data_IF_970869179859
#
_entry.id   IF_970869179859
#
_cell.length_a   1.000
_cell.length_b   1.000
_cell.length_c   1.000
_cell.angle_alpha   90.00
_cell.angle_beta   90.00
_cell.angle_gamma   90.00
#
_symmetry.space_group_name_H-M   'P 1'
#
loop_
_entity.id
_entity.type
_entity.pdbx_description
1 polymer ?
#
# COMPACT_ATOMS: atom_id res chain seq x y z
N UNK A 1 -7.28 18.26 26.55
CA UNK A 1 -6.79 17.63 25.47
C UNK A 1 -5.60 18.25 24.65
N UNK A 2 -4.83 17.49 24.26
CA UNK A 2 -3.54 17.57 23.99
C UNK A 2 -3.77 17.73 22.49
N UNK A 3 -2.70 19.31 21.93
CA UNK A 3 -2.67 19.54 20.92
C UNK A 3 -2.42 18.41 19.89
N UNK A 4 -3.26 17.95 19.26
CA UNK A 4 -3.01 16.64 17.81
C UNK A 4 -1.54 17.32 17.07
N UNK A 5 -0.75 16.29 16.57
CA UNK A 5 0.13 16.66 16.02
C UNK A 5 -0.03 16.58 14.48
N UNK A 6 0.31 17.90 13.88
CA UNK A 6 0.26 18.02 12.29
C UNK A 6 1.45 16.72 11.83
N UNK A 7 0.45 16.88 10.58
CA UNK A 7 1.53 15.46 9.51
C UNK A 7 1.42 16.38 7.86
N UNK A 8 2.73 16.16 8.32
CA UNK A 8 3.07 16.70 6.35
C UNK A 8 3.02 14.69 5.63
N UNK A 9 2.09 14.85 4.27
CA UNK A 9 1.67 13.62 3.90
C UNK A 9 2.83 13.99 2.41
N UNK A 10 3.71 13.16 1.97
CA UNK A 10 4.47 13.09 0.83
C UNK A 10 4.53 11.96 0.14
N UNK A 11 4.88 12.18 -1.02
CA UNK A 11 5.14 11.21 -1.78
C UNK A 11 6.04 11.48 -2.52
N UNK A 12 7.67 10.29 -2.90
CA UNK A 12 8.37 10.26 -3.31
C UNK A 12 8.64 9.50 -4.48
N UNK A 13 8.99 9.55 -5.54
CA UNK A 13 9.94 8.60 -6.57
C UNK A 13 9.74 9.27 -7.94
N UNK A 14 9.61 8.14 -8.81
CA UNK A 14 9.67 8.70 -10.10
C UNK A 14 9.33 7.65 -11.36
N UNK A 15 8.04 8.39 -11.71
CA UNK A 15 6.96 9.09 -11.70
C UNK A 15 6.36 9.15 -11.42
N UNK A 16 5.74 10.30 -10.29
CA UNK A 16 4.39 10.01 -9.24
C UNK A 16 3.62 11.10 -9.67
N UNK A 17 3.23 12.01 -10.77
CA UNK A 17 2.73 13.17 -10.96
C UNK A 17 0.99 12.45 -10.99
N UNK A 18 0.91 10.95 -11.08
CA UNK A 18 -0.73 10.24 -11.01
C UNK A 18 -1.28 9.59 -9.81
N UNK A 19 0.22 9.92 -9.00
CA UNK A 19 0.09 9.26 -7.34
C UNK A 19 -1.15 9.74 -6.79
N UNK A 20 -2.21 8.99 -6.26
CA UNK A 20 -3.27 8.90 -5.79
C UNK A 20 -2.71 9.25 -3.93
N UNK A 21 -1.59 8.67 -3.85
CA UNK A 21 -1.37 8.98 -1.54
C UNK A 21 -1.75 10.23 -1.30
N UNK A 22 -1.54 11.53 -2.17
CA UNK A 22 -2.50 12.48 -1.32
C UNK A 22 -3.46 12.45 -0.78
N UNK A 23 -4.47 11.80 -2.01
CA UNK A 23 -5.85 12.08 -1.91
C UNK A 23 -6.44 10.80 -1.03
N UNK A 24 -5.88 9.40 -1.05
CA UNK A 24 -5.88 8.68 0.44
C UNK A 24 -5.43 9.03 1.27
N UNK A 25 -4.38 9.92 2.08
CA UNK A 25 -4.08 10.19 2.78
C UNK A 25 -5.15 11.36 4.04
N UNK A 26 -5.37 12.09 3.03
CA UNK A 26 -6.86 12.71 3.57
C UNK A 26 -8.32 12.12 4.00
N UNK A 27 -8.29 11.43 3.22
CA UNK A 27 -9.79 9.98 3.36
C UNK A 27 -9.75 9.99 4.16
N UNK A 28 -7.91 8.96 4.76
CA UNK A 28 -8.10 8.45 6.51
C UNK A 28 -8.06 9.41 6.80
N UNK A 29 -7.60 10.61 7.48
CA UNK A 29 -7.47 11.67 8.19
C UNK A 29 -8.70 11.91 8.80
N UNK A 30 -9.66 12.31 7.39
CA UNK A 30 -10.89 12.93 7.94
C UNK A 30 -11.59 12.37 7.88
N UNK A 31 -11.55 10.83 8.28
CA UNK A 31 -12.62 9.29 8.69
C UNK A 31 -12.06 9.65 9.73
N UNK A 32 -10.92 9.42 10.35
CA UNK A 32 -10.65 10.13 11.80
C UNK A 32 -10.77 11.07 12.55
N UNK A 33 -10.82 12.22 11.84
CA UNK A 33 -10.75 13.22 12.56
C UNK A 33 -11.58 14.34 12.33
N UNK A 34 -12.47 13.96 10.97
CA UNK A 34 -13.56 14.69 10.63
C UNK A 34 -12.46 16.02 9.56
N UNK A 35 -13.42 17.16 9.22
CA UNK A 35 -13.13 18.48 8.25
C UNK A 35 -12.50 19.51 9.19
N UNK A 36 -12.72 19.44 10.58
CA UNK A 36 -12.44 20.14 11.49
C UNK A 36 -11.24 20.44 12.44
N UNK A 37 -10.78 18.95 12.51
CA UNK A 37 -9.72 18.93 13.77
C UNK A 37 -8.72 17.68 12.98
N UNK A 38 -8.68 17.66 11.60
CA UNK A 38 -7.52 17.17 10.13
C UNK A 38 -6.08 17.26 10.93
N UNK A 39 -5.35 16.55 10.72
CA UNK A 39 -4.22 15.81 11.07
C UNK A 39 -3.20 16.29 9.93
N UNK A 40 -3.41 15.90 8.74
CA UNK A 40 -2.83 16.24 7.50
C UNK A 40 -2.71 17.47 7.04
N UNK A 41 -1.98 18.84 7.59
CA UNK A 41 -1.32 20.05 7.50
C UNK A 41 -0.98 20.22 6.24
N UNK A 42 -0.45 19.41 5.53
CA UNK A 42 0.31 19.39 3.71
C UNK A 42 0.50 18.38 3.35
N UNK A 43 0.60 18.09 2.13
CA UNK A 43 0.97 17.49 0.87
C UNK A 43 1.48 17.49 -0.09
N UNK A 44 2.37 16.46 -0.36
CA UNK A 44 3.22 16.88 -2.30
C UNK A 44 3.63 15.82 -2.70
N UNK A 45 3.89 15.82 -3.96
CA UNK A 45 4.24 14.98 -4.83
C UNK A 45 6.15 15.45 -4.85
N UNK A 46 6.91 14.64 -4.38
CA UNK A 46 8.50 14.98 -4.45
C UNK A 46 8.97 14.11 -5.48
N UNK A 47 8.71 14.41 -6.69
CA UNK A 47 9.43 13.67 -7.40
C UNK A 47 11.34 13.92 -7.60
N UNK A 48 11.68 12.47 -7.39
CA UNK A 48 13.00 12.06 -7.44
C UNK A 48 13.37 10.84 -7.69
N UNK A 49 15.03 10.58 -7.96
CA UNK A 49 15.27 9.12 -8.36
C UNK A 49 16.28 8.79 -7.35
N UNK A 50 17.03 9.90 -6.19
CA UNK A 50 17.75 9.99 -5.44
C UNK A 50 17.37 9.57 -4.10
N UNK A 51 17.67 8.46 -3.51
CA UNK A 51 17.00 8.13 -2.24
C UNK A 51 18.17 9.59 -0.96
N UNK A 52 19.84 9.73 -1.11
CA UNK A 52 20.30 10.15 -0.47
C UNK A 52 20.19 11.80 -0.72
N UNK A 53 19.70 12.80 -1.72
CA UNK A 53 19.26 13.73 -2.43
C UNK A 53 17.81 13.69 -0.86
N UNK A 54 16.66 12.89 -1.20
CA UNK A 54 15.42 13.12 0.26
C UNK A 54 15.71 12.94 1.13
N UNK A 55 16.67 11.56 1.82
CA UNK A 55 17.63 12.59 3.07
C UNK A 55 17.91 13.59 3.40
N UNK A 56 18.68 13.46 2.29
CA UNK A 56 19.11 15.24 2.66
C UNK A 56 17.97 16.15 2.93
N UNK A 57 16.92 16.34 2.11
CA UNK A 57 15.72 17.46 2.46
C UNK A 57 15.42 17.05 3.76
N UNK A 58 14.98 15.77 4.13
CA UNK A 58 14.09 15.17 5.33
C UNK A 58 14.86 15.88 6.65
N UNK A 59 16.14 15.80 6.58
CA UNK A 59 16.89 15.45 8.21
C UNK A 59 17.23 17.09 7.80
N UNK A 60 17.57 18.00 6.89
CA UNK A 60 18.32 19.29 7.09
C UNK A 60 16.78 20.17 6.79
N UNK A 61 15.58 19.53 7.47
CA UNK A 61 14.46 20.90 7.47
C UNK A 61 14.14 21.17 6.00
N UNK A 62 14.79 21.34 5.34
CA UNK A 62 14.42 21.57 3.92
C UNK A 62 12.78 21.42 3.36
N UNK A 63 12.63 22.51 2.48
CA UNK A 63 11.08 22.20 1.67
C UNK A 63 11.09 21.09 0.39
N UNK A 64 10.04 20.05 1.33
CA UNK A 64 9.87 18.98 0.06
C UNK A 64 8.59 19.05 -0.41
N UNK A 65 8.43 20.41 -1.03
CA UNK A 65 7.16 21.15 -1.63
C UNK A 65 6.25 20.93 -1.11
N UNK A 66 6.16 21.23 0.12
CA UNK A 66 5.01 20.32 0.86
C UNK A 66 4.20 21.80 1.11
N UNK A 67 2.89 22.11 0.30
CA UNK A 67 1.74 23.04 0.77
C UNK A 67 0.61 22.42 1.39
N UNK A 68 -0.12 22.93 1.69
CA UNK A 68 -2.18 23.14 2.22
C UNK A 68 -2.28 22.56 1.12
N UNK A 69 -2.96 21.32 1.59
CA UNK A 69 -4.44 20.52 0.36
C UNK A 69 -5.23 21.87 -0.12
N UNK A 70 -5.61 21.93 -1.69
CA UNK A 70 -6.64 22.84 -2.21
C UNK A 70 -7.41 22.32 -1.61
N UNK A 71 -8.45 23.51 -1.36
CA UNK A 71 -9.97 23.67 -0.23
C UNK A 71 -11.00 22.92 -1.41
N UNK A 72 -10.52 23.08 -2.99
CA UNK A 72 -11.58 22.21 -3.57
C UNK A 72 -11.60 20.85 -3.29
N UNK A 73 -10.22 20.70 -3.27
CA UNK A 73 -9.98 18.86 -2.73
C UNK A 73 -10.47 18.16 -1.53
N UNK A 74 -10.58 19.57 -0.67
CA UNK A 74 -11.09 19.11 0.98
C UNK A 74 -12.92 19.19 0.91
N UNK A 75 -12.95 20.10 0.31
CA UNK A 75 -14.36 19.56 0.23
C UNK A 75 -14.85 18.36 -0.69
N UNK A 76 -14.17 17.88 -1.37
CA UNK A 76 -14.78 16.44 -2.29
C UNK A 76 -14.48 15.65 -1.01
N UNK A 77 -13.15 15.68 -0.70
CA UNK A 77 -12.58 14.30 0.45
C UNK A 77 -13.69 14.49 1.76
N UNK A 78 -14.60 15.79 2.05
CA UNK A 78 -15.28 16.10 3.22
C UNK A 78 -16.90 15.13 2.84
N UNK A 79 -17.26 15.54 1.27
CA UNK A 79 -18.49 15.16 1.15
C UNK A 79 -18.62 13.57 0.76
N UNK A 80 -17.47 12.92 0.04
CA UNK A 80 -17.02 11.18 -0.03
C UNK A 80 -17.57 10.82 1.73
N UNK A 81 -16.37 11.67 2.46
CA UNK A 81 -16.42 10.92 4.04
C UNK A 81 -17.97 10.81 4.77
N UNK A 82 -18.73 12.07 4.56
CA UNK A 82 -19.73 11.99 5.04
C UNK A 82 -20.72 11.14 4.15
N UNK A 83 -20.66 11.44 2.79
CA UNK A 83 -21.91 10.80 2.28
C UNK A 83 -21.70 9.18 1.59
N UNK A 84 -20.34 8.63 1.47
CA UNK A 84 -20.31 7.35 1.41
C UNK A 84 -19.94 6.69 2.69
N UNK A 85 -20.82 6.18 3.02
CA UNK A 85 -20.96 5.74 4.23
C UNK A 85 -21.09 3.76 4.80
N UNK A 86 -21.40 3.33 3.18
CA UNK A 86 -21.09 1.98 3.01
C UNK A 86 -20.55 1.84 1.46
N UNK A 87 -20.05 0.40 1.55
CA UNK A 87 -19.58 0.03 0.06
C UNK A 87 -20.92 -1.15 -0.95
N UNK A 88 -20.23 -0.72 -2.12
CA UNK A 88 -21.33 -1.96 -2.97
C UNK A 88 -21.01 -3.69 -2.46
N UNK A 89 -22.44 -4.09 -2.31
CA UNK A 89 -22.09 -5.30 -1.74
C UNK A 89 -21.09 -6.32 -2.98
N UNK A 90 -20.77 -7.33 -2.45
CA UNK A 90 -19.87 -8.31 -2.67
C UNK A 90 -18.34 -7.95 -2.78
N UNK A 91 -17.93 -6.57 -2.32
CA UNK A 91 -16.29 -5.86 -2.30
C UNK A 91 -15.94 -6.88 -0.65
N UNK A 92 -14.81 -7.14 -0.73
CA UNK A 92 -14.33 -7.74 0.38
C UNK A 92 -15.31 -8.25 1.55
N UNK A 93 -15.74 -9.47 1.17
CA UNK A 93 -16.88 -9.60 1.95
C UNK A 93 -16.39 -10.12 3.65
N UNK A 94 -15.24 -9.56 4.25
CA UNK A 94 -15.63 -9.23 5.82
C UNK A 94 -14.39 -8.13 6.07
N UNK A 95 -15.08 -7.18 6.70
CA UNK A 95 -14.42 -6.24 7.00
C UNK A 95 -13.14 -7.08 8.05
N UNK A 96 -11.73 -7.12 7.72
CA UNK A 96 -10.59 -7.55 8.30
C UNK A 96 -9.87 -7.04 9.02
N UNK A 97 -10.14 -6.62 10.35
CA UNK A 97 -8.93 -5.64 11.13
C UNK A 97 -7.70 -5.75 10.87
N UNK A 98 -7.11 -4.47 11.02
CA UNK A 98 -5.68 -4.40 10.95
C UNK A 98 -5.33 -4.73 12.12
N UNK A 99 -4.88 -6.32 12.76
CA UNK A 99 -4.62 -6.66 13.75
C UNK A 99 -3.21 -7.55 13.16
N UNK A 100 -2.57 -7.62 14.28
CA UNK A 100 -1.28 -8.44 14.35
C UNK A 100 0.03 -7.68 14.30
N UNK A 101 0.17 -6.30 13.44
CA UNK A 101 1.46 -5.51 13.20
C UNK A 101 2.18 -4.91 13.97
N UNK A 102 3.55 -5.16 13.75
CA UNK A 102 4.34 -4.78 14.87
C UNK A 102 4.07 -3.07 14.69
N UNK A 103 3.84 -2.19 16.15
CA UNK A 103 3.58 -1.02 16.20
C UNK A 103 5.28 -0.33 15.82
N UNK A 104 4.82 0.97 14.97
CA UNK A 104 6.31 1.58 15.44
C UNK A 104 6.16 2.55 16.42
N UNK A 105 6.95 2.63 17.49
CA UNK A 105 7.52 3.43 18.36
C UNK A 105 6.76 5.16 17.87
N UNK A 106 6.19 5.51 19.59
CA UNK A 106 4.97 6.79 19.15
C UNK A 106 6.42 7.94 18.90
N UNK A 107 5.76 8.68 17.80
CA UNK A 107 6.24 9.68 17.61
C UNK A 107 6.87 11.17 18.71
N UNK A 108 7.98 11.12 19.16
CA UNK A 108 8.75 12.10 19.78
C UNK A 108 8.20 13.73 19.76
N UNK A 109 8.22 14.45 21.02
CA UNK A 109 7.82 15.54 20.71
C UNK A 109 6.62 16.37 20.29
N UNK A 110 7.11 17.14 20.02
CA UNK A 110 5.39 18.80 19.11
C UNK A 110 5.50 18.87 18.20
N UNK A 111 6.76 18.46 17.23
CA UNK A 111 6.83 18.92 15.63
C UNK A 111 5.88 18.15 14.57
N UNK A 112 6.03 18.87 13.57
CA UNK A 112 5.45 18.01 12.85
C UNK A 112 5.67 17.00 12.11
N UNK A 113 4.71 15.63 12.43
CA UNK A 113 5.44 14.66 11.88
C UNK A 113 5.66 14.83 10.22
N UNK A 114 6.37 14.07 9.75
CA UNK A 114 6.64 14.17 7.91
C UNK A 114 6.94 12.51 7.69
N UNK A 115 5.28 12.15 7.23
CA UNK A 115 5.12 10.83 6.76
C UNK A 115 5.21 11.02 4.71
N UNK A 116 6.67 9.77 4.31
CA UNK A 116 6.31 9.45 2.92
C UNK A 116 6.33 8.71 2.72
N UNK A 117 5.54 8.10 1.98
CA UNK A 117 5.52 7.34 0.83
C UNK A 117 6.52 7.19 -0.27
N UNK A 118 7.20 6.37 0.00
CA UNK A 118 8.22 6.35 -1.46
C UNK A 118 8.00 5.12 -2.40
N UNK A 119 7.73 5.53 -3.57
CA UNK A 119 7.91 3.84 -4.42
C UNK A 119 9.02 4.39 -5.73
N UNK A 120 9.13 3.88 -6.19
CA UNK A 120 9.97 3.41 -7.57
C UNK A 120 10.83 4.57 -7.88
N UNK A 121 11.45 4.68 -8.17
CA UNK A 121 12.70 3.65 -7.89
C UNK A 121 13.14 3.77 -6.67
N UNK A 122 12.87 4.59 -5.27
CA UNK A 122 13.47 4.52 -4.18
C UNK A 122 13.75 3.66 -3.17
N UNK A 123 12.24 2.51 -3.52
CA UNK A 123 12.09 1.71 -3.04
C UNK A 123 13.45 0.55 -2.11
N UNK A 124 14.44 1.02 -2.75
CA UNK A 124 15.97 -0.28 -2.74
C UNK A 124 16.89 0.85 -2.29
N UNK A 125 16.48 1.80 -1.90
CA UNK A 125 17.88 3.27 -2.04
C UNK A 125 18.26 3.31 -0.13
N UNK A 126 17.85 2.25 0.60
CA UNK A 126 17.72 2.29 2.23
C UNK A 126 18.36 0.74 2.50
N UNK A 127 19.35 1.32 3.32
CA UNK A 127 19.90 -0.42 4.33
C UNK A 127 20.45 0.05 5.26
N UNK A 128 20.99 -1.09 6.27
CA UNK A 128 20.98 -1.27 7.54
C UNK A 128 22.67 -0.15 7.66
N UNK A 129 23.28 0.31 7.21
CA UNK A 129 24.08 1.56 7.40
C UNK A 129 23.40 3.15 7.10
N UNK A 130 22.37 3.08 6.67
CA UNK A 130 21.15 4.51 6.30
C UNK A 130 20.94 5.00 7.42
N UNK A 131 21.31 4.39 8.75
CA UNK A 131 21.14 5.49 9.55
C UNK A 131 19.56 5.46 10.19
N UNK A 132 18.73 4.52 9.69
CA UNK A 132 17.55 4.48 10.05
C UNK A 132 17.25 3.48 11.07
N UNK A 133 16.10 3.80 11.22
CA UNK A 133 15.04 2.53 12.26
C UNK A 133 14.75 1.77 11.34
N UNK A 134 14.64 0.41 11.27
CA UNK A 134 13.70 -0.48 10.50
C UNK A 134 12.45 -1.13 11.66
N UNK A 135 11.22 -1.08 11.16
CA UNK A 135 9.86 -1.58 12.29
C UNK A 135 10.09 -2.96 11.50
N UNK A 136 10.70 -3.60 10.63
CA UNK A 136 10.64 -4.91 10.07
C UNK A 136 11.78 -5.30 9.49
N UNK A 137 11.49 -6.53 8.27
CA UNK A 137 12.53 -6.80 7.66
C UNK A 137 13.08 -6.19 6.38
N UNK A 138 12.17 -5.02 6.09
CA UNK A 138 12.72 -4.12 4.97
C UNK A 138 13.90 -3.46 4.21
N UNK A 139 14.79 -3.41 5.23
CA UNK A 139 16.05 -3.32 4.70
C UNK A 139 17.04 -4.11 4.62
N UNK A 140 16.85 -5.49 4.83
CA UNK A 140 16.94 -6.76 4.15
C UNK A 140 16.77 -7.22 3.40
N UNK A 141 15.62 -7.11 3.03
CA UNK A 141 14.71 -7.10 1.55
C UNK A 141 14.76 -6.03 0.63
N UNK A 142 15.49 -4.75 0.93
CA UNK A 142 15.69 -3.93 0.11
C UNK A 142 14.50 -3.13 -0.39
N UNK A 143 13.66 -3.04 0.42
CA UNK A 143 11.74 -2.97 -0.04
C UNK A 143 10.69 -2.11 0.68
N UNK A 144 11.64 -1.00 1.12
CA UNK A 144 10.84 0.24 2.08
C UNK A 144 10.10 1.26 1.06
N UNK A 145 9.06 0.74 1.59
CA UNK A 145 7.89 2.03 1.26
C UNK A 145 7.49 2.74 1.98
N UNK A 146 7.90 2.90 3.33
CA UNK A 146 7.06 3.94 3.94
C UNK A 146 7.70 4.51 5.16
N UNK A 147 8.06 5.74 5.08
CA UNK A 147 9.41 6.90 6.03
C UNK A 147 8.05 7.70 6.90
N UNK A 148 8.81 7.68 8.20
CA UNK A 148 8.37 8.42 8.95
C UNK A 148 9.53 9.41 9.83
N UNK A 149 9.78 10.42 9.58
CA UNK A 149 10.48 11.57 10.34
C UNK A 149 9.64 12.65 11.76
N UNK A 150 9.87 12.79 12.79
CA UNK A 150 9.28 13.33 13.84
C UNK A 150 10.49 14.24 14.77
N UNK A 151 11.21 15.04 13.45
CA UNK A 151 12.81 15.60 13.92
C UNK A 151 13.68 14.88 15.17
N UNK A 152 13.15 13.80 15.48
CA UNK A 152 14.29 13.15 16.10
C UNK A 152 14.83 11.54 15.63
N UNK A 153 13.90 11.48 15.45
CA UNK A 153 13.70 9.84 14.59
C UNK A 153 13.41 9.53 13.28
N UNK A 154 14.48 8.58 12.38
CA UNK A 154 14.29 8.49 11.34
C UNK A 154 13.42 6.87 11.26
N UNK A 155 12.39 6.38 11.18
CA UNK A 155 11.37 5.26 11.59
C UNK A 155 10.86 5.17 9.84
N UNK A 156 11.19 3.40 9.12
CA UNK A 156 11.01 2.85 7.78
C UNK A 156 10.80 1.95 8.22
N UNK A 157 9.52 0.82 6.92
CA UNK A 157 9.50 -0.24 6.75
C UNK A 157 8.47 -0.34 5.63
N UNK A 158 8.00 -1.69 5.02
CA UNK A 158 7.04 -2.04 4.00
C UNK A 158 5.19 -2.51 4.40
N UNK A 159 4.90 -1.60 3.42
CA UNK A 159 3.86 -1.95 4.02
C UNK A 159 3.10 -2.61 2.35
N UNK A 160 3.91 -2.89 0.97
CA UNK A 160 3.41 -3.06 0.10
C UNK A 160 2.84 -4.59 0.06
N UNK A 161 3.80 -5.46 0.85
CA UNK A 161 3.22 -7.40 1.62
C UNK A 161 1.85 -6.84 2.17
N UNK A 162 1.94 -6.23 3.36
CA UNK A 162 0.55 -5.98 3.92
C UNK A 162 -0.56 -5.84 3.85
N UNK A 163 -0.58 -4.83 2.19
CA UNK A 163 -1.71 -4.53 1.59
C UNK A 163 -1.94 -5.71 1.03
N UNK A 164 -1.27 -6.10 -0.07
CA UNK A 164 -1.82 -7.51 -1.22
C UNK A 164 -2.59 -8.59 -0.17
N UNK A 165 -1.72 -9.06 1.10
CA UNK A 165 -2.33 -9.97 2.27
C UNK A 165 -3.70 -9.21 2.22
N UNK A 166 -4.46 -8.63 2.45
CA UNK A 166 -5.69 -7.48 3.38
C UNK A 166 -5.78 -7.33 1.86
N UNK A 167 -5.58 -7.12 0.71
CA UNK A 167 -6.67 -7.25 -0.47
C UNK A 167 -7.22 -8.91 -0.95
N UNK A 168 -6.36 -9.92 -0.35
CA UNK A 168 -6.55 -11.72 -0.56
C UNK A 168 -7.21 -11.87 0.51
N UNK A 169 -7.40 -11.50 1.85
CA UNK A 169 -7.95 -12.01 2.79
C UNK A 169 -9.39 -10.67 2.56
N UNK A 170 -9.57 -9.69 2.23
CA UNK A 170 -10.86 -9.64 1.86
C UNK A 170 -12.00 -10.34 0.83
N UNK A 171 -11.20 -10.56 -0.05
CA UNK A 171 -11.45 -12.03 -1.16
C UNK A 171 -11.85 -13.31 -0.49
N UNK A 172 -11.58 -13.27 0.37
CA UNK A 172 -11.69 -15.06 1.28
C UNK A 172 -10.84 -15.84 1.08
N UNK A 173 -9.32 -15.35 0.47
CA UNK A 173 -8.79 -16.20 0.08
C UNK A 173 -8.18 -17.11 0.85
N UNK A 174 -7.83 -16.68 2.54
CA UNK A 174 -7.14 -17.41 3.83
C UNK A 174 -8.51 -17.46 4.55
N UNK A 175 -9.70 -17.62 3.94
CA UNK A 175 -11.01 -18.37 4.98
C UNK A 175 -10.82 -19.91 4.68
N UNK A 176 -9.93 -20.47 4.01
CA UNK A 176 -10.23 -22.12 3.70
C UNK A 176 -9.11 -22.49 4.64
N UNK A 177 -9.29 -23.74 4.27
CA UNK A 177 -8.45 -24.94 5.33
C UNK A 177 -7.23 -24.99 4.69
N UNK A 178 -6.82 -24.47 3.31
CA UNK A 178 -5.88 -24.90 2.35
C UNK A 178 -4.77 -23.55 2.03
N UNK A 179 -3.65 -24.03 2.49
CA UNK A 179 -2.50 -22.00 2.37
C UNK A 179 -2.67 -21.95 1.13
N UNK A 180 -3.49 -20.60 0.66
CA UNK A 180 -3.75 -19.95 -0.36
C UNK A 180 -1.93 -19.61 -1.21
N UNK A 181 -2.35 -19.92 -2.93
CA UNK A 181 -1.04 -19.88 -3.31
C UNK A 181 -1.36 -18.42 -3.97
N UNK A 182 -0.15 -18.04 -4.05
CA UNK A 182 0.58 -15.99 -5.29
C UNK A 182 1.40 -17.05 -6.32
N UNK A 183 1.03 -16.47 -7.14
CA UNK A 183 1.50 -16.45 -8.52
C UNK A 183 2.21 -15.16 -8.55
N UNK A 184 3.17 -15.09 -8.49
CA UNK A 184 4.03 -14.14 -8.10
C UNK A 184 5.13 -13.95 -9.17
N UNK A 185 4.70 -12.76 -10.44
CA UNK A 185 5.53 -12.44 -11.64
C UNK A 185 6.46 -11.06 -10.80
N UNK A 186 7.70 -11.10 -11.21
CA UNK A 186 8.98 -10.44 -10.72
C UNK A 186 9.36 -10.08 -9.60
N UNK A 187 10.47 -9.63 -9.75
CA UNK A 187 11.35 -9.70 -8.37
C UNK A 187 12.19 -8.46 -7.71
N UNK A 188 11.30 -6.95 -7.84
CA UNK A 188 11.58 -5.75 -7.46
C UNK A 188 11.10 -5.47 -5.90
N UNK A 189 11.66 -4.57 -5.21
CA UNK A 189 10.98 -4.22 -3.95
C UNK A 189 9.40 -4.51 -3.35
N UNK A 190 8.68 -4.42 -4.22
CA UNK A 190 7.23 -4.77 -3.98
C UNK A 190 7.24 -6.06 -4.37
N UNK A 191 7.45 -6.79 -4.91
CA UNK A 191 7.50 -8.19 -5.39
C UNK A 191 8.25 -9.04 -3.81
N UNK A 192 9.28 -8.59 -3.47
CA UNK A 192 9.97 -9.16 -2.33
C UNK A 192 9.03 -9.12 -0.93
N UNK A 193 8.41 -7.88 -0.98
CA UNK A 193 7.87 -7.38 0.49
C UNK A 193 6.19 -7.89 0.68
N UNK A 194 5.81 -8.26 -0.67
CA UNK A 194 4.35 -9.06 -1.21
C UNK A 194 4.73 -10.89 -0.79
N UNK A 195 6.33 -11.39 -1.33
CA UNK A 195 6.68 -12.78 -0.79
C UNK A 195 6.45 -12.68 0.42
N UNK A 196 7.26 -11.93 1.46
CA UNK A 196 7.66 -11.93 2.79
C UNK A 196 6.00 -11.82 3.30
N UNK A 197 5.50 -11.33 3.38
CA UNK A 197 4.17 -11.09 3.91
C UNK A 197 3.41 -12.11 3.56
N UNK A 198 3.17 -12.55 2.24
CA UNK A 198 2.45 -14.04 1.75
C UNK A 198 2.78 -15.11 2.48
N UNK A 199 4.74 -14.95 2.38
CA UNK A 199 4.44 -16.80 3.61
C UNK A 199 4.48 -16.38 4.60
N UNK A 200 4.58 -15.03 5.56
CA UNK A 200 3.92 -14.91 7.22
C UNK A 200 2.76 -15.13 7.77
N UNK A 201 1.83 -14.98 6.31
CA UNK A 201 0.73 -15.14 6.69
C UNK A 201 0.17 -17.08 6.26
N UNK A 202 1.10 -17.65 6.21
CA UNK A 202 1.06 -19.04 5.76
C UNK A 202 0.17 -19.60 4.20
N UNK A 203 1.18 -18.88 2.84
CA UNK A 203 0.59 -18.60 2.36
C UNK A 203 1.73 -19.56 1.19
N UNK A 204 1.53 -20.28 -0.04
CA UNK A 204 2.03 -20.42 -0.66
C UNK A 204 3.11 -19.66 -2.15
N UNK A 205 3.89 -19.81 -2.18
CA UNK A 205 4.47 -19.09 -3.63
C UNK A 205 4.55 -19.31 -5.02
N UNK A 206 4.61 -19.19 -5.95
CA UNK A 206 4.82 -20.17 -6.97
C UNK A 206 5.78 -18.51 -8.46
N UNK A 207 6.91 -18.44 -8.12
CA UNK A 207 7.58 -17.16 -8.47
C UNK A 207 7.69 -17.22 -10.00
N UNK A 208 6.47 -17.38 -11.16
CA UNK A 208 6.74 -17.06 -12.14
C UNK A 208 7.95 -16.09 -13.16
N UNK A 209 8.64 -16.45 -13.84
CA UNK A 209 9.73 -15.77 -14.53
C UNK A 209 9.23 -14.57 -15.37
N UNK A 210 9.26 -13.55 -14.97
CA UNK A 210 9.67 -12.23 -15.26
C UNK A 210 11.20 -11.48 -15.84
N UNK A 211 10.90 -9.77 -15.75
CA UNK A 211 12.12 -8.80 -16.12
C UNK A 211 13.39 -9.04 -14.93
N UNK A 212 12.60 -9.66 -13.60
CA UNK A 212 13.55 -9.63 -12.37
C UNK A 212 12.81 -11.16 -11.79
N UNK A 213 13.85 -12.04 -11.43
CA UNK A 213 13.58 -12.92 -10.53
C UNK A 213 13.38 -12.87 -9.05
N UNK A 214 12.33 -13.60 -8.55
CA UNK A 214 12.41 -13.46 -7.07
C UNK A 214 13.18 -14.10 -6.54
N UNK A 215 14.44 -13.67 -5.44
CA UNK A 215 15.02 -14.57 -4.78
C UNK A 215 14.82 -15.79 -4.39
N UNK A 216 15.52 -16.85 -4.46
CA UNK A 216 15.47 -18.01 -4.10
C UNK A 216 15.70 -18.06 -2.47
N UNK A 217 16.24 -17.28 -1.67
CA UNK A 217 17.03 -17.22 -0.56
C UNK A 217 16.26 -16.11 0.62
N UNK A 218 15.05 -15.58 0.14
CA UNK A 218 14.69 -14.57 1.13
C UNK A 218 14.00 -14.85 1.96
N UNK A 219 13.57 -14.63 3.25
CA UNK A 219 12.71 -15.31 3.94
C UNK A 219 11.18 -15.81 3.59
N UNK A 220 10.92 -16.06 2.78
CA UNK A 220 10.17 -16.56 1.79
C UNK A 220 10.12 -17.82 1.32
N UNK A 221 11.43 -18.65 1.26
CA UNK A 221 12.16 -19.43 0.38
C UNK A 221 11.37 -21.04 0.79
N UNK A 222 11.09 -20.98 1.99
CA UNK A 222 10.38 -22.39 2.54
C UNK A 222 8.91 -22.13 2.18
N UNK A 223 8.11 -20.89 1.69
CA UNK A 223 6.79 -21.24 0.61
C UNK A 223 6.79 -21.02 -0.38
N UNK A 224 8.16 -21.57 -1.20
CA UNK A 224 7.82 -21.11 -2.37
C UNK A 224 7.78 -22.92 -2.98
N UNK A 225 6.65 -23.18 -3.87
CA UNK A 225 6.43 -24.40 -4.61
C UNK A 225 6.90 -24.53 -6.12
N UNK A 226 7.31 -25.53 -6.55
CA UNK A 226 8.35 -25.74 -7.86
C UNK A 226 7.65 -26.08 -9.03
N UNK A 227 6.19 -27.25 -8.49
CA UNK A 227 5.03 -26.84 -9.95
C UNK A 227 3.81 -26.46 -9.61
N UNK A 228 3.32 -25.70 -9.92
CA UNK A 228 1.52 -25.47 -10.10
C UNK A 228 1.18 -27.03 -9.87
N UNK A 229 1.41 -28.04 -10.42
CA UNK A 229 0.69 -29.02 -9.78
C UNK A 229 0.26 -29.36 -8.54
N UNK A 230 1.52 -28.57 -7.37
CA UNK A 230 0.92 -28.67 -5.87
C UNK A 230 0.10 -28.12 -5.73
N UNK A 231 -0.24 -26.94 -6.13
CA UNK A 231 -1.45 -26.14 -5.52
C UNK A 231 -2.95 -26.83 -5.47
N UNK A 232 -2.98 -28.22 -6.25
CA UNK A 232 -4.31 -28.84 -5.73
C UNK A 232 -5.67 -27.48 -5.60
N UNK A 233 -6.04 -27.76 -4.78
CA UNK A 233 -7.36 -26.74 -4.33
C UNK A 233 -7.63 -25.49 -3.77
N UNK A 234 -5.77 -25.34 -3.87
CA UNK A 234 -5.71 -23.84 -3.62
C UNK A 234 -6.42 -22.43 -4.15
N UNK A 235 -6.74 -21.64 -3.27
CA UNK A 235 -7.35 -20.40 -3.77
C UNK A 235 -6.31 -19.69 -4.10
N UNK A 236 -6.11 -18.92 -5.17
CA UNK A 236 -5.15 -18.87 -6.16
C UNK A 236 -5.00 -17.39 -6.61
N UNK A 237 -4.05 -16.31 -6.30
CA UNK A 237 -4.01 -15.20 -6.87
C UNK A 237 -2.28 -14.83 -7.72
N UNK A 238 -2.93 -14.09 -9.02
CA UNK A 238 -1.76 -13.65 -9.44
C UNK A 238 -1.99 -12.02 -9.12
N UNK A 239 -0.14 -12.21 -9.41
CA UNK A 239 0.29 -10.50 -9.36
C UNK A 239 1.44 -10.57 -10.39
N UNK A 240 1.40 -9.54 -11.03
CA UNK A 240 2.36 -9.07 -12.16
C UNK A 240 2.93 -7.82 -11.81
N UNK A 241 4.11 -7.78 -11.13
CA UNK A 241 4.65 -6.44 -11.03
C UNK A 241 5.46 -6.11 -11.73
N UNK A 242 6.11 -6.76 -12.98
CA UNK A 242 6.84 -6.45 -14.32
C UNK A 242 6.31 -5.90 -15.43
N UNK A 243 4.59 -5.75 -15.52
CA UNK A 243 3.88 -5.51 -16.76
C UNK A 243 3.74 -4.18 -16.43
N UNK A 244 3.69 -3.43 -17.43
CA UNK A 244 3.34 -1.78 -17.69
C UNK A 244 1.91 -1.47 -17.35
N UNK A 245 1.29 0.03 -17.45
CA UNK A 245 0.13 0.46 -17.44
C UNK A 245 -0.74 -0.18 -19.06
N UNK A 246 -1.50 -0.96 -18.54
CA UNK A 246 -2.47 -0.99 -19.98
C UNK A 246 -1.63 -2.31 -20.57
N UNK A 247 -0.64 -3.08 -20.32
CA UNK A 247 0.09 -4.50 -20.25
C UNK A 247 -1.22 -5.78 -19.48
N UNK A 248 -2.03 -5.29 -18.29
CA UNK A 248 -1.84 -6.65 -17.71
C UNK A 248 -3.12 -7.45 -17.78
N UNK A 249 -4.26 -7.09 -18.66
CA UNK A 249 -5.17 -7.31 -19.17
C UNK A 249 -5.30 -9.24 -20.40
N UNK A 250 -4.10 -9.27 -21.17
CA UNK A 250 -4.07 -10.26 -22.22
C UNK A 250 -3.04 -11.02 -21.86
N UNK A 251 -2.01 -11.16 -21.07
CA UNK A 251 -1.31 -11.86 -20.29
C UNK A 251 -1.63 -13.08 -19.95
N UNK A 252 -1.34 -14.39 -20.87
CA UNK A 252 -1.80 -15.82 -20.89
C UNK A 252 -1.54 -16.05 -18.88
N UNK A 253 -2.66 -16.28 -18.33
CA UNK A 253 -2.22 -17.01 -17.28
C UNK A 253 -1.38 -18.27 -17.05
N UNK A 254 -0.29 -18.72 -16.45
CA UNK A 254 -0.32 -20.16 -16.78
C UNK A 254 -1.40 -21.20 -15.74
N UNK A 255 -2.34 -20.87 -15.18
CA UNK A 255 -3.63 -21.42 -15.09
C UNK A 255 -4.86 -20.57 -14.46
N UNK A 256 -5.97 -20.83 -14.46
CA UNK A 256 -7.17 -20.26 -14.10
C UNK A 256 -6.62 -19.81 -12.51
N UNK A 257 -7.23 -18.97 -12.23
CA UNK A 257 -7.01 -18.27 -10.66
C UNK A 257 -7.84 -17.74 -10.52
N UNK A 258 -7.95 -17.16 -9.06
CA UNK A 258 -9.63 -16.82 -8.49
C UNK A 258 -9.37 -14.90 -8.33
N UNK A 259 -8.05 -14.30 -8.26
CA UNK A 259 -8.07 -13.15 -8.10
C UNK A 259 -6.91 -12.31 -9.21
N UNK A 260 -6.62 -11.38 -9.89
CA UNK A 260 -5.54 -11.11 -10.66
C UNK A 260 -5.77 -9.59 -10.22
N UNK A 261 -4.39 -9.04 -9.39
CA UNK A 261 -4.11 -7.81 -8.98
C UNK A 261 -3.06 -7.39 -9.65
N UNK A 262 -3.80 -6.18 -10.81
CA UNK A 262 -2.30 -5.61 -11.62
C UNK A 262 -1.98 -4.16 -10.54
N UNK A 263 -0.94 -4.59 -10.38
CA UNK A 263 -0.11 -2.91 -9.24
C UNK A 263 -0.17 -2.05 -9.45
N UNK A 264 -0.19 -1.56 -11.31
CA UNK A 264 -0.55 -0.37 -11.70
C UNK A 264 -1.41 0.20 -11.96
N UNK A 265 -1.58 1.54 -11.73
CA UNK A 265 -3.06 2.36 -12.09
C UNK A 265 -2.43 3.83 -12.52
N UNK A 266 -3.51 4.13 -13.28
CA UNK A 266 -3.34 5.03 -14.02
C UNK A 266 -5.37 6.29 -13.42
N UNK A 267 -5.20 7.49 -14.18
CA UNK A 267 -6.56 8.03 -14.49
C UNK A 267 -7.74 7.38 -14.88
N UNK A 268 -7.27 6.25 -16.20
CA UNK A 268 -8.52 5.36 -16.62
C UNK A 268 -8.95 4.34 -15.90
N UNK A 269 -8.04 3.77 -14.52
CA UNK A 269 -8.58 3.06 -13.52
C UNK A 269 -9.59 2.84 -13.36
N UNK A 270 -10.49 2.21 -12.43
CA UNK A 270 -11.09 1.83 -11.89
C UNK A 270 -11.51 1.01 -9.96
N UNK A 271 -12.03 1.45 -9.05
CA UNK A 271 -12.02 0.63 -8.21
C UNK A 271 -13.42 -0.68 -8.46
N UNK A 272 -13.46 -0.85 -9.43
CA UNK A 272 -14.82 -1.78 -9.45
C UNK A 272 -13.86 -3.28 -10.19
N UNK A 273 -14.16 -4.16 -9.26
CA UNK A 273 -13.78 -5.24 -9.67
C UNK A 273 -14.34 -5.90 -10.92
N UNK A 274 -13.47 -6.43 -11.78
CA UNK A 274 -14.28 -6.46 -13.48
C UNK A 274 -13.79 -8.54 -13.04
N UNK A 275 -15.48 -9.09 -13.38
CA UNK A 275 -15.57 -10.26 -14.03
C UNK A 275 -14.87 -11.09 -15.35
N UNK A 276 -13.85 -11.49 -15.12
CA UNK A 276 -13.24 -11.67 -16.45
C UNK A 276 -14.22 -13.56 -17.08
N UNK A 277 -14.20 -13.37 -18.09
CA UNK A 277 -15.22 -15.02 -18.65
C UNK A 277 -14.64 -16.12 -18.27
N UNK A 278 -13.38 -16.27 -17.41
CA UNK A 278 -13.29 -17.62 -17.01
C UNK A 278 -13.77 -17.64 -15.25
N UNK A 279 -14.24 -16.95 -15.08
CA UNK A 279 -15.00 -16.13 -14.39
C UNK A 279 -13.67 -15.66 -12.52
N UNK A 280 -12.43 -15.17 -13.36
CA UNK A 280 -11.43 -14.68 -12.20
C UNK A 280 -11.71 -13.05 -12.29
N UNK A 281 -11.34 -12.83 -10.70
CA UNK A 281 -11.53 -11.23 -10.76
C UNK A 281 -10.34 -10.59 -10.81
N UNK A 282 -10.73 -9.48 -11.23
CA UNK A 282 -9.73 -8.42 -11.83
C UNK A 282 -9.91 -7.26 -11.03
N UNK A 283 -8.76 -7.28 -10.30
CA UNK A 283 -8.14 -5.70 -9.60
C UNK A 283 -7.75 -4.56 -10.41
N UNK A 284 -7.87 -3.59 -10.01
CA UNK A 284 -6.96 -2.43 -10.13
C UNK A 284 -6.02 -1.91 -8.98
N UNK A 285 -4.60 -1.35 -9.21
CA UNK A 285 -3.47 -1.30 -8.61
C UNK A 285 -4.05 -0.16 -7.43
N UNK A 286 -5.63 0.37 -7.32
CA UNK A 286 -5.84 1.44 -6.34
C UNK A 286 -6.42 0.66 -4.89
N UNK A 287 -6.43 -0.91 -5.45
CA UNK A 287 -6.76 -2.09 -4.05
C UNK A 287 -5.84 -1.81 -3.57
N UNK A 288 -4.41 -2.47 -4.00
CA UNK A 288 -3.36 -2.22 -3.69
C UNK A 288 -3.01 -0.87 -2.97
N UNK A 289 -2.76 -0.08 -3.75
CA UNK A 289 -2.44 1.22 -2.79
C UNK A 289 -3.41 1.81 -1.70
N UNK A 290 -4.87 1.33 -1.90
CA UNK A 290 -5.56 1.83 -0.32
C UNK A 290 -5.22 0.93 0.75
N UNK A 291 -4.86 -0.56 0.64
CA UNK A 291 -4.32 -1.22 1.40
C UNK A 291 -3.45 -1.27 2.13
N UNK A 292 -2.26 -0.68 1.33
CA UNK A 292 -0.99 -0.12 1.76
C UNK A 292 -0.77 0.98 2.90
N UNK A 293 -1.56 2.29 2.85
CA UNK A 293 -2.13 3.31 3.20
C UNK A 293 -2.80 2.92 4.68
N UNK A 294 -3.16 2.04 4.66
CA UNK A 294 -4.16 1.53 5.89
C UNK A 294 -3.22 1.12 7.06
N UNK A 295 -2.24 0.30 6.21
CA UNK A 295 -1.29 -0.10 6.77
C UNK A 295 -0.43 0.97 7.38
N UNK A 296 0.09 1.89 6.57
CA UNK A 296 1.18 2.77 6.62
C UNK A 296 0.32 3.93 7.90
N UNK A 297 -0.75 4.03 7.93
CA UNK A 297 -1.47 4.69 9.01
C UNK A 297 -1.53 3.77 10.26
N UNK A 298 -1.42 2.93 10.44
CA UNK A 298 -1.77 1.50 11.68
C UNK A 298 -0.47 1.29 12.37
N UNK A 299 0.77 1.67 11.17
CA UNK A 299 1.87 0.94 11.75
C UNK A 299 2.32 2.67 12.30
N UNK A 300 2.63 3.54 11.66
CA UNK A 300 3.64 4.85 11.50
C UNK A 300 2.84 5.92 11.88
N UNK A 301 1.55 6.33 11.85
CA UNK A 301 1.13 7.32 12.16
C UNK A 301 0.31 8.03 13.65
N UNK A 302 -0.91 6.69 13.37
CA UNK A 302 -2.05 6.42 14.26
C UNK A 302 -2.14 5.36 14.72
N UNK A 303 -1.18 4.47 15.54
CA UNK A 303 -1.25 3.12 15.76
C UNK A 303 -2.35 2.92 16.69
N UNK A 304 -2.44 3.70 17.73
CA UNK A 304 -3.27 3.69 18.94
C UNK A 304 -5.02 3.69 18.21
N UNK A 305 -5.26 4.29 17.24
CA UNK A 305 -6.39 4.27 16.32
C UNK A 305 -6.46 3.17 15.76
N UNK A 306 -5.90 2.32 15.38
CA UNK A 306 -6.18 1.32 13.91
C UNK A 306 -7.40 0.35 14.38
N UNK A 307 -7.84 0.29 14.97
CA UNK A 307 -9.72 0.07 15.32
C UNK A 307 -10.39 1.06 14.95
N UNK A 308 -10.25 2.03 14.57
CA UNK A 308 -11.49 2.97 14.09
C UNK A 308 -10.91 3.64 12.38
N UNK A 309 -9.81 2.96 12.04
CA UNK A 309 -9.65 3.38 10.39
C UNK A 309 -10.63 2.43 9.48
N UNK A 310 -11.08 3.10 8.67
CA UNK A 310 -12.28 2.90 7.26
C UNK A 310 -11.59 1.35 7.43
N UNK A 311 -12.88 0.59 6.92
CA UNK A 311 -12.13 -0.63 5.89
C UNK A 311 -11.98 -0.42 4.45
N UNK A 312 -11.07 -1.33 4.04
CA UNK A 312 -10.38 -0.78 2.82
C UNK A 312 -11.46 -1.01 2.10
N UNK A 313 -12.88 -2.04 1.13
CA UNK A 313 -13.73 -1.28 0.48
C UNK A 313 -14.69 -0.05 1.31
N UNK A 314 -14.34 0.73 1.98
CA UNK A 314 -15.05 2.02 2.45
C UNK A 314 -14.43 2.51 1.87
N UNK A 315 -13.14 2.84 1.71
CA UNK A 315 -11.81 3.67 1.66
C UNK A 315 -12.00 4.01 -0.22
N UNK A 316 -11.84 2.90 -0.76
CA UNK A 316 -12.11 2.32 -2.07
C UNK A 316 -13.35 2.86 -2.34
N UNK A 317 -14.50 2.94 -1.99
CA UNK A 317 -15.56 3.81 -2.47
C UNK A 317 -16.02 5.38 -2.31
N UNK A 318 -14.83 5.75 -1.61
CA UNK A 318 -14.48 7.31 -1.05
C UNK A 318 -13.69 7.61 -2.26
N UNK A 319 -12.43 7.14 -2.25
CA UNK A 319 -11.55 7.29 -3.32
C UNK A 319 -12.33 7.38 -4.79
N UNK A 320 -13.37 6.53 -5.07
CA UNK A 320 -13.78 6.70 -6.79
C UNK A 320 -14.99 7.26 -6.19
N UNK A 321 -15.38 8.19 -5.66
CA UNK A 321 -16.43 8.87 -5.27
C UNK A 321 -15.63 10.79 -5.37
N UNK A 322 -14.36 10.38 -4.92
CA UNK A 322 -13.67 11.39 -4.99
C UNK A 322 -13.13 11.92 -6.72
N UNK A 323 -12.42 10.72 -7.14
CA UNK A 323 -12.40 10.38 -8.98
C UNK A 323 -13.22 11.08 -9.69
N UNK A 324 -13.86 10.45 -9.13
CA UNK A 324 -15.25 11.00 -10.47
C UNK A 324 -16.29 12.70 -10.63
N UNK A 325 -15.81 13.18 -9.22
CA UNK A 325 -16.56 14.36 -8.90
C UNK A 325 -14.69 15.50 -9.07
N UNK A 326 -13.20 15.17 -9.84
CA UNK A 326 -12.66 15.79 -10.14
C UNK A 326 -12.89 15.79 -11.35
N UNK A 327 -12.84 14.87 -12.17
CA UNK A 327 -13.10 15.29 -14.02
C UNK A 327 -14.00 15.96 -14.27
#
# INVERSE_FOLDING_TARGET
MGRRRSVHCVVAGSPISHSLTPLLSLLVDTHLNGSNDRQISAISKYETGDMSSLLGQIVLGRNLDVAAPPSQLLNLVENATNEVVEHPPGWGANPIGIHESSIVEQPFGENPLLWVSLTTPLKHGLNSRSGVIANDRSLDMASTNQLRWDGHRLVVGSTDGLGVVLVARCFGLFSTTTSPLIILRGGGAAARSVADAWAEAGGRIYPQKGRRVLDERGPWASSIITSLDERGLSPTMYIDFDSGIGEGIDVPLPIQVDLHLTPSYDSSGSVVPIQGSTGTLHLDGRWMLAAQHLFAWSIFIEPDRRAELPSLPLLLSRLSDVEDNLR
#
